data_IF_251602826968
#
_entry.id   IF_251602826968
#
_cell.length_a   1.000
_cell.length_b   1.000
_cell.length_c   1.000
_cell.angle_alpha   90.00
_cell.angle_beta   90.00
_cell.angle_gamma   90.00
#
_symmetry.space_group_name_H-M   'P 1'
#
loop_
_entity.id
_entity.type
_entity.pdbx_description
1 polymer ?
#
# COMPACT_ATOMS: atom_id res chain seq x y z
N UNK A 1 -0.16 19.35 0.18
CA UNK A 1 -0.67 18.34 0.69
C UNK A 1 0.05 16.98 -0.12
N UNK A 2 0.85 16.05 1.42
CA UNK A 2 1.48 15.04 1.05
C UNK A 2 1.14 13.85 0.74
N UNK A 3 1.81 12.87 -0.54
CA UNK A 3 1.42 12.20 -0.68
C UNK A 3 0.87 10.77 -0.13
N UNK A 4 -0.30 10.18 -0.73
CA UNK A 4 -0.34 8.68 -0.32
C UNK A 4 0.50 8.01 -0.56
N UNK A 5 1.06 6.77 0.32
CA UNK A 5 2.26 5.98 0.17
C UNK A 5 2.00 4.79 0.09
N UNK A 6 1.71 3.54 -0.73
CA UNK A 6 1.91 2.10 -0.38
C UNK A 6 2.99 1.20 -0.32
N UNK A 7 3.24 0.73 0.56
CA UNK A 7 5.32 0.45 1.70
C UNK A 7 4.56 -1.33 1.46
N UNK A 8 5.50 -1.82 0.88
CA UNK A 8 5.75 -3.49 0.70
C UNK A 8 6.63 -3.52 0.56
N UNK A 9 7.26 -4.61 0.89
CA UNK A 9 8.42 -5.35 1.04
C UNK A 9 8.78 -5.60 -0.85
N UNK A 10 9.56 -5.49 -1.31
CA UNK A 10 10.53 -4.52 -2.30
C UNK A 10 11.24 -6.48 -2.54
N UNK A 11 12.46 -6.07 -3.81
CA UNK A 11 12.94 -7.38 -3.70
C UNK A 11 14.45 -7.40 -3.17
N UNK A 12 15.00 -8.30 -2.98
CA UNK A 12 15.95 -9.20 -1.84
C UNK A 12 16.92 -8.24 -1.93
N UNK A 13 17.61 -7.86 -0.80
CA UNK A 13 17.94 -8.71 0.61
C UNK A 13 16.84 -8.20 2.08
N UNK A 14 16.16 -6.38 1.73
CA UNK A 14 15.49 -6.27 2.31
C UNK A 14 14.91 -4.74 2.30
N UNK A 15 14.64 -4.17 0.60
CA UNK A 15 14.42 -3.47 0.48
C UNK A 15 13.10 -2.77 0.77
N UNK A 16 12.76 -1.70 1.07
CA UNK A 16 11.25 -1.36 1.18
C UNK A 16 11.35 -0.51 0.05
N UNK A 17 9.74 -0.94 -0.86
CA UNK A 17 9.30 -0.24 -1.87
C UNK A 17 8.00 0.28 -1.07
N UNK A 18 8.52 1.66 -2.08
CA UNK A 18 7.19 2.94 -2.18
C UNK A 18 6.83 3.45 -2.84
N UNK A 19 5.64 3.33 -3.27
CA UNK A 19 4.56 4.00 -4.15
C UNK A 19 3.98 4.68 -4.23
N UNK A 20 3.62 5.70 -5.01
CA UNK A 20 2.70 6.45 -4.28
C UNK A 20 1.30 6.26 -4.93
N UNK A 21 0.82 6.22 -4.16
CA UNK A 21 -0.66 6.55 -4.07
C UNK A 21 -1.80 7.59 -4.89
N UNK A 22 -2.77 7.49 -5.98
CA UNK A 22 -3.12 9.02 -6.15
C UNK A 22 -4.23 9.56 -5.04
N UNK A 23 -5.03 8.58 -4.96
CA UNK A 23 -6.21 8.65 -4.17
C UNK A 23 -5.81 8.97 -2.11
N UNK A 24 -6.46 9.54 -1.29
CA UNK A 24 -6.14 9.93 0.14
C UNK A 24 -5.79 8.47 0.76
N UNK A 25 -4.87 7.95 1.93
CA UNK A 25 -4.92 6.79 2.37
C UNK A 25 -6.14 6.04 3.23
N UNK A 26 -7.46 7.31 3.21
CA UNK A 26 -8.39 6.44 3.87
C UNK A 26 -9.22 6.26 3.03
N UNK A 27 -8.83 5.97 1.67
CA UNK A 27 -9.38 5.87 0.43
C UNK A 27 -9.39 4.02 -0.17
N UNK A 28 -8.39 3.79 0.47
CA UNK A 28 -7.85 2.19 0.57
C UNK A 28 -8.05 1.37 1.58
N UNK A 29 -8.25 0.25 1.91
CA UNK A 29 -8.25 -0.66 2.52
C UNK A 29 -7.32 -1.90 2.57
N UNK A 30 -6.74 -2.61 3.24
CA UNK A 30 -5.84 -3.35 3.67
C UNK A 30 -5.96 -4.37 4.01
N UNK A 31 -6.45 -5.78 3.49
CA UNK A 31 -6.72 -6.43 4.17
C UNK A 31 -5.54 -7.84 3.81
N UNK A 32 -5.83 -8.88 4.51
CA UNK A 32 -4.63 -9.97 4.63
C UNK A 32 -5.78 -11.66 4.73
N UNK A 33 -6.15 -11.81 3.55
CA UNK A 33 -6.67 -13.16 2.86
C UNK A 33 -6.10 -14.06 3.45
N UNK A 34 -4.66 -14.48 2.99
CA UNK A 34 -4.08 -15.17 3.67
C UNK A 34 -3.10 -14.91 4.43
N UNK A 35 -2.03 -15.83 5.22
CA UNK A 35 -1.22 -15.70 6.00
C UNK A 35 0.19 -15.03 5.13
N UNK A 36 0.13 -15.48 3.83
CA UNK A 36 1.25 -15.16 3.11
C UNK A 36 1.33 -13.49 1.83
N UNK A 37 -0.50 -13.35 1.71
CA UNK A 37 -0.98 -12.33 1.02
C UNK A 37 -1.93 -11.37 1.43
N UNK A 38 -1.30 -10.26 1.01
CA UNK A 38 -1.82 -8.81 1.34
C UNK A 38 -2.22 -8.64 0.50
N UNK A 39 -3.81 -7.69 0.05
CA UNK A 39 -4.14 -6.85 -0.60
C UNK A 39 -4.66 -5.64 0.17
N UNK A 40 -4.55 -4.83 -1.19
CA UNK A 40 -4.67 -3.13 -1.11
C UNK A 40 -6.04 -3.21 -1.98
N UNK A 41 -7.06 -2.57 -1.86
CA UNK A 41 -8.24 -2.36 -2.53
C UNK A 41 -8.19 -0.72 -2.50
N UNK A 42 -9.01 -0.01 -3.15
CA UNK A 42 -10.06 1.23 -3.13
C UNK A 42 -10.97 0.55 -2.89
N UNK A 43 -11.51 1.28 -1.62
CA UNK A 43 -12.80 1.14 -1.06
C UNK A 43 -13.91 1.63 -1.95
N UNK A 44 -14.03 2.67 -2.40
CA UNK A 44 -15.19 3.24 -3.54
C UNK A 44 -15.43 2.48 -4.59
N UNK A 45 -14.43 1.59 -5.13
CA UNK A 45 -15.12 1.07 -6.55
C UNK A 45 -14.21 -0.74 -6.16
N UNK A 46 -14.10 -0.76 -5.35
CA UNK A 46 -13.16 -2.28 -4.94
C UNK A 46 -11.76 -2.55 -6.06
N UNK A 47 -11.54 -1.78 -6.19
CA UNK A 47 -10.42 -1.91 -7.45
C UNK A 47 -8.91 -2.30 -6.25
N UNK A 48 -8.50 -3.57 -7.10
CA UNK A 48 -6.93 -3.90 -6.51
C UNK A 48 -5.87 -3.25 -6.93
N UNK A 49 -5.69 -2.56 -6.18
CA UNK A 49 -3.97 -1.82 -6.88
C UNK A 49 -2.94 -2.55 -6.11
N UNK A 50 -2.48 -3.09 -4.97
CA UNK A 50 -2.09 -4.32 -4.77
C UNK A 50 -2.41 -5.83 -4.07
N UNK A 51 -1.56 -6.80 -4.85
CA UNK A 51 -2.02 -8.53 -4.33
C UNK A 51 -0.41 -8.96 -4.50
N UNK A 52 0.36 -9.46 -2.91
CA UNK A 52 1.50 -9.56 -3.13
C UNK A 52 1.56 -9.72 -1.15
N UNK A 53 3.25 -10.53 -1.74
CA UNK A 53 3.89 -10.43 0.11
C UNK A 53 3.52 -9.03 0.65
N UNK A 54 3.42 -9.58 2.42
CA UNK A 54 3.74 -8.18 3.09
C UNK A 54 4.74 -8.32 4.04
N UNK A 55 4.26 -7.27 5.07
CA UNK A 55 3.48 -6.81 5.29
C UNK A 55 3.17 -5.57 4.23
N UNK A 56 1.85 -5.13 3.44
CA UNK A 56 1.56 -3.87 2.99
C UNK A 56 0.64 -2.95 4.04
N UNK A 57 1.24 -1.46 3.96
CA UNK A 57 0.47 -0.69 4.83
C UNK A 57 0.79 0.46 3.43
N UNK A 58 -1.08 1.08 3.61
CA UNK A 58 -0.46 2.74 3.14
C UNK A 58 -0.96 3.55 4.07
N UNK A 59 -0.27 4.66 4.10
CA UNK A 59 0.37 5.82 4.64
C UNK A 59 0.65 6.87 4.10
N UNK A 60 0.00 8.12 4.78
CA UNK A 60 0.33 9.62 4.50
C UNK A 60 1.90 9.62 4.67
N UNK A 61 2.82 10.49 3.54
CA UNK A 61 4.19 10.31 3.91
C UNK A 61 4.09 11.73 5.10
N UNK A 62 4.92 11.83 6.06
CA UNK A 62 4.70 12.75 7.10
C UNK A 62 5.69 13.91 6.21
N UNK A 63 6.26 14.17 5.07
CA UNK A 63 6.93 14.82 4.96
C UNK A 63 6.20 15.43 3.61
N UNK A 64 5.88 16.69 3.30
CA UNK A 64 5.93 16.99 1.45
C UNK A 64 7.11 17.05 0.61
N UNK A 65 6.97 16.20 -0.11
CA UNK A 65 7.64 16.10 -1.15
C UNK A 65 8.50 17.32 -2.53
#
# INVERSE_FOLDING_TARGET
MNPTLLRKPGAPPTMLEERRLPLAPEAYAVSRPTPDVWVVRVVATGQEVYRGPGPAVVVRSPAPF
#
